data_IF_316810137429
#
_entry.id   IF_316810137429
#
_cell.length_a   1.000
_cell.length_b   1.000
_cell.length_c   1.000
_cell.angle_alpha   90.00
_cell.angle_beta   90.00
_cell.angle_gamma   90.00
#
_symmetry.space_group_name_H-M   'P 1'
#
loop_
_entity.id
_entity.type
_entity.pdbx_description
1 polymer ?
#
# COMPACT_ATOMS: atom_id res chain seq x y z
N UNK A 1 -16.63 -17.11 3.84
CA UNK A 1 -15.62 -16.47 4.14
C UNK A 1 -15.25 -15.39 2.87
N UNK A 2 -15.75 -14.47 2.64
CA UNK A 2 -15.05 -13.82 1.16
C UNK A 2 -15.26 -12.06 1.56
N UNK A 3 -13.80 -11.60 2.05
CA UNK A 3 -13.54 -10.35 2.25
C UNK A 3 -12.98 -9.58 0.81
N UNK A 4 -13.74 -9.09 0.30
CA UNK A 4 -13.67 -8.27 -1.27
C UNK A 4 -12.30 -7.71 -0.72
N UNK A 5 -10.98 -7.28 -1.74
CA UNK A 5 -10.04 -6.66 -2.05
C UNK A 5 -11.43 -5.20 -2.89
N UNK A 6 -11.34 -4.17 -1.79
CA UNK A 6 -12.24 -3.07 -2.20
C UNK A 6 -11.04 -2.48 -1.90
N UNK A 7 -10.73 -1.19 -2.62
CA UNK A 7 -10.23 -0.20 -2.45
C UNK A 7 -11.66 1.17 -2.29
N UNK A 8 -11.31 1.70 -1.00
CA UNK A 8 -11.64 3.13 -0.72
C UNK A 8 -10.64 4.14 -1.38
N UNK A 9 -11.73 4.77 -2.29
CA UNK A 9 -10.90 6.07 -3.22
C UNK A 9 -11.38 7.10 -2.16
N UNK A 10 -10.26 7.30 -1.82
CA UNK A 10 -10.23 8.71 -1.00
C UNK A 10 -10.74 10.48 -1.39
N UNK A 11 -11.39 10.76 -0.75
CA UNK A 11 -11.58 12.13 -1.13
C UNK A 11 -9.89 12.86 -0.58
N UNK A 12 -9.48 13.01 -1.75
CA UNK A 12 -8.25 13.85 -1.83
C UNK A 12 -7.25 13.36 -3.31
N UNK A 13 -6.13 14.44 -2.88
CA UNK A 13 -5.34 14.42 -4.24
C UNK A 13 -4.01 13.07 -4.26
N UNK A 14 -4.60 12.21 -4.05
CA UNK A 14 -3.61 10.56 -4.30
C UNK A 14 -4.30 10.39 -5.66
N UNK A 15 -3.10 10.58 -6.26
CA UNK A 15 -2.58 10.26 -7.92
C UNK A 15 -2.61 8.42 -8.08
N UNK A 16 -2.75 7.95 -7.33
CA UNK A 16 -2.87 6.34 -7.83
C UNK A 16 -4.19 5.84 -7.92
N UNK A 17 -5.12 6.76 -8.32
CA UNK A 17 -6.60 6.07 -9.21
C UNK A 17 -6.24 6.41 -10.87
N UNK A 18 -6.24 5.51 -11.82
CA UNK A 18 -5.59 5.42 -12.88
C UNK A 18 -7.03 6.77 -13.57
N UNK A 19 -8.09 7.62 -12.94
CA UNK A 19 -8.66 8.69 -13.57
C UNK A 19 -7.63 9.61 -12.97
N UNK A 20 -7.08 9.97 -12.55
CA UNK A 20 -6.18 11.61 -12.20
C UNK A 20 -5.32 11.16 -11.91
N UNK A 21 -3.62 11.84 -12.92
CA UNK A 21 -2.91 12.73 -12.16
C UNK A 21 -2.46 14.03 -13.33
N UNK A 22 -2.45 14.76 -12.79
CA UNK A 22 -1.74 16.48 -13.30
C UNK A 22 -2.52 16.84 -14.71
N UNK A 23 -3.36 17.54 -13.75
CA UNK A 23 -3.78 18.81 -15.05
C UNK A 23 -4.96 19.20 -14.37
N UNK A 24 -5.90 20.04 -14.89
CA UNK A 24 -7.54 20.78 -14.71
C UNK A 24 -8.52 19.49 -15.15
N UNK A 25 -8.23 18.49 -15.64
CA UNK A 25 -9.23 17.85 -16.09
C UNK A 25 -9.18 16.26 -15.89
N UNK A 26 -10.30 15.30 -15.35
CA UNK A 26 -10.23 14.02 -15.66
C UNK A 26 -9.85 13.15 -16.65
N UNK A 27 -8.56 12.84 -17.32
CA UNK A 27 -7.93 11.90 -18.05
C UNK A 27 -8.00 10.70 -18.20
N UNK A 28 -8.60 9.15 -18.65
CA UNK A 28 -8.53 8.31 -18.30
C UNK A 28 -7.23 7.79 -19.38
N UNK A 29 -6.51 6.69 -18.32
CA UNK A 29 -5.30 6.36 -18.78
C UNK A 29 -5.41 5.57 -20.28
N UNK A 30 -4.78 5.54 -21.27
CA UNK A 30 -5.10 5.38 -22.68
C UNK A 30 -4.94 3.78 -22.69
N UNK A 31 -4.52 3.46 -21.82
CA UNK A 31 -4.68 1.53 -21.74
C UNK A 31 -5.61 0.45 -20.53
N UNK A 32 -6.39 1.60 -20.16
CA UNK A 32 -7.69 1.66 -19.77
C UNK A 32 -8.63 1.22 -20.53
N UNK A 33 -9.48 0.13 -20.14
CA UNK A 33 -10.68 -0.19 -20.95
C UNK A 33 -12.02 1.39 -21.06
N UNK A 34 -12.30 1.13 -21.84
CA UNK A 34 -13.29 2.54 -22.27
C UNK A 34 -14.80 2.60 -21.32
N UNK A 35 -14.78 1.17 -21.14
CA UNK A 35 -16.10 0.66 -20.55
C UNK A 35 -15.91 0.54 -19.25
N UNK A 36 -14.77 0.39 -18.82
CA UNK A 36 -14.79 0.14 -17.37
C UNK A 36 -14.22 1.67 -16.58
N UNK A 37 -13.44 2.31 -17.60
CA UNK A 37 -13.21 3.75 -17.35
C UNK A 37 -15.11 4.60 -16.39
N UNK A 38 -15.74 4.16 -18.08
CA UNK A 38 -16.81 4.94 -18.10
C UNK A 38 -17.73 4.65 -16.55
N UNK A 39 -17.66 3.13 -16.68
CA UNK A 39 -18.01 2.58 -15.13
C UNK A 39 -17.48 3.04 -13.73
N UNK A 40 -16.07 3.48 -13.91
CA UNK A 40 -15.80 3.84 -12.68
C UNK A 40 -15.75 5.66 -12.34
N UNK A 41 -16.11 6.27 -13.64
CA UNK A 41 -16.51 7.58 -13.59
C UNK A 41 -17.99 8.00 -13.06
N UNK A 42 -19.03 6.91 -13.19
CA UNK A 42 -20.35 7.13 -12.86
C UNK A 42 -20.00 6.66 -11.07
N UNK A 43 -18.97 5.81 -10.71
CA UNK A 43 -18.97 5.68 -9.43
C UNK A 43 -18.52 6.90 -8.82
N UNK A 44 -17.54 7.19 -9.53
CA UNK A 44 -16.61 8.59 -8.94
C UNK A 44 -16.87 9.73 -9.60
N UNK A 45 -18.09 10.45 -9.20
CA UNK A 45 -18.07 11.79 -10.02
C UNK A 45 -16.72 12.70 -9.63
N UNK A 46 -16.38 13.78 -10.90
CA UNK A 46 -15.91 14.83 -9.97
C UNK A 46 -16.27 16.06 -9.09
N UNK A 47 -15.31 16.42 -8.22
CA UNK A 47 -15.41 17.01 -7.37
C UNK A 47 -16.74 18.37 -7.24
N UNK A 48 -16.79 18.66 -8.48
CA UNK A 48 -17.94 19.82 -8.80
C UNK A 48 -19.49 19.22 -9.08
N UNK A 49 -19.68 18.11 -8.53
CA UNK A 49 -20.93 17.66 -8.60
C UNK A 49 -21.26 18.24 -7.31
N UNK A 50 -22.25 18.87 -6.89
CA UNK A 50 -22.86 18.80 -5.48
C UNK A 50 -22.39 17.45 -4.74
N UNK A 51 -22.51 18.01 -3.45
CA UNK A 51 -21.83 16.68 -2.57
C UNK A 51 -23.42 16.22 -2.27
N UNK A 52 -23.65 14.62 -2.29
CA UNK A 52 -24.68 13.88 -2.44
C UNK A 52 -24.54 13.89 -1.20
N UNK A 53 -25.48 14.50 -0.19
CA UNK A 53 -25.71 14.37 1.14
C UNK A 53 -25.50 13.15 1.66
N UNK A 54 -24.43 13.18 2.63
CA UNK A 54 -23.80 11.78 2.99
C UNK A 54 -22.18 11.69 2.93
N UNK A 55 -21.42 11.37 3.77
CA UNK A 55 -20.10 10.44 3.43
C UNK A 55 -20.08 9.47 2.71
N UNK A 56 -19.62 9.66 1.14
CA UNK A 56 -20.63 8.78 0.68
C UNK A 56 -18.63 8.03 0.06
N UNK A 57 -18.24 6.67 1.18
CA UNK A 57 -16.80 5.70 0.89
C UNK A 57 -17.60 5.49 -0.33
N UNK A 58 -16.15 6.13 -1.77
CA UNK A 58 -16.71 5.98 -2.58
C UNK A 58 -15.71 4.76 -2.45
N UNK A 59 -16.20 3.06 -2.31
CA UNK A 59 -15.68 1.93 -2.81
C UNK A 59 -15.62 1.64 -3.52
N UNK A 60 -14.89 1.24 -4.66
CA UNK A 60 -15.20 0.18 -5.93
C UNK A 60 -13.94 -1.20 -5.81
N UNK A 61 -14.54 -2.24 -6.09
CA UNK A 61 -14.12 -3.14 -6.07
C UNK A 61 -12.98 -3.50 -7.16
N UNK A 62 -11.38 -3.92 -6.59
CA UNK A 62 -10.48 -4.66 -7.15
C UNK A 62 -10.57 -5.36 -8.20
N UNK A 63 -11.62 -6.21 -8.06
CA UNK A 63 -12.20 -7.05 -9.24
C UNK A 63 -13.35 -7.35 -9.44
N UNK A 64 -14.08 -6.06 -10.29
CA UNK A 64 -14.90 -6.01 -11.13
C UNK A 64 -15.86 -7.58 -11.61
N UNK A 65 -15.27 -8.71 -11.25
CA UNK A 65 -16.08 -9.88 -11.68
C UNK A 65 -16.25 -10.52 -10.67
N UNK A 66 -15.14 -11.00 -10.52
CA UNK A 66 -15.41 -11.83 -8.86
C UNK A 66 -15.17 -11.30 -7.79
N UNK A 67 -15.57 -9.96 -7.21
CA UNK A 67 -15.84 -9.11 -6.14
C UNK A 67 -15.45 -9.75 -4.75
N UNK A 68 -16.16 -11.17 -4.52
CA UNK A 68 -15.82 -11.81 -2.96
C UNK A 68 -15.09 -12.97 -2.67
N UNK A 69 -14.49 -13.33 -4.73
CA UNK A 69 -13.48 -14.20 -4.26
C UNK A 69 -12.12 -14.15 -4.43
N UNK A 70 -11.19 -15.42 -3.93
CA UNK A 70 -9.66 -15.14 -4.45
C UNK A 70 -9.49 -15.86 -5.37
N UNK A 71 -9.37 -15.53 -6.26
CA UNK A 71 -9.22 -16.34 -7.37
C UNK A 71 -7.94 -15.25 -8.30
N UNK A 72 -7.69 -15.75 -9.68
CA UNK A 72 -6.75 -15.52 -10.54
C UNK A 72 -7.21 -15.10 -11.93
N UNK A 73 -8.79 -13.94 -11.41
CA UNK A 73 -9.59 -13.13 -12.47
C UNK A 73 -8.77 -11.97 -12.28
N UNK A 74 -8.26 -11.22 -11.29
CA UNK A 74 -7.71 -10.13 -10.70
C UNK A 74 -6.50 -10.31 -12.25
N UNK A 75 -5.50 -11.45 -12.49
CA UNK A 75 -4.96 -11.58 -13.52
C UNK A 75 -4.97 -11.20 -14.96
N UNK A 76 -6.66 -11.68 -15.44
CA UNK A 76 -7.12 -12.24 -16.23
C UNK A 76 -7.91 -10.32 -16.67
N UNK A 77 -8.30 -9.72 -15.51
CA UNK A 77 -8.79 -7.85 -15.57
C UNK A 77 -7.30 -7.28 -15.97
N UNK A 78 -6.01 -7.50 -15.16
CA UNK A 78 -4.70 -6.73 -15.95
C UNK A 78 -4.78 -6.92 -17.36
N UNK A 79 -4.51 -7.95 -17.84
CA UNK A 79 -5.13 -7.87 -19.33
C UNK A 79 -5.95 -7.71 -20.05
N UNK A 80 -7.19 -7.64 -19.65
CA UNK A 80 -8.15 -6.47 -19.97
C UNK A 80 -7.73 -5.20 -20.02
N UNK A 81 -6.77 -4.52 -19.31
CA UNK A 81 -7.13 -3.16 -18.90
C UNK A 81 -8.03 -2.44 -18.17
N UNK A 82 -8.94 -3.52 -17.10
CA UNK A 82 -10.13 -3.86 -16.32
C UNK A 82 -9.20 -3.07 -14.34
N UNK A 83 -8.23 -2.53 -14.65
CA UNK A 83 -7.15 -2.42 -13.34
C UNK A 83 -7.58 -0.69 -12.46
N UNK A 84 -7.40 -1.04 -11.51
CA UNK A 84 -7.77 0.60 -10.98
C UNK A 84 -6.70 1.39 -10.41
N UNK A 85 -5.29 1.00 -10.16
CA UNK A 85 -4.68 1.53 -9.80
C UNK A 85 -3.34 1.11 -11.24
N UNK A 86 -2.66 2.46 -11.11
CA UNK A 86 -1.05 2.46 -12.34
C UNK A 86 -0.57 1.53 -11.60
N UNK A 87 0.01 1.19 -10.18
CA UNK A 87 0.94 0.08 -9.94
C UNK A 87 0.21 -1.21 -10.54
N UNK A 88 -1.10 -1.62 -10.89
CA UNK A 88 -1.19 -2.73 -11.42
C UNK A 88 -1.60 -3.11 -13.08
N UNK A 89 -1.50 -1.78 -13.12
CA UNK A 89 -1.66 -1.97 -14.73
C UNK A 89 -0.08 -1.81 -15.39
N UNK A 90 1.07 -1.36 -14.39
CA UNK A 90 2.57 -1.45 -14.85
C UNK A 90 3.02 -2.76 -15.03
N UNK A 91 2.29 -3.52 -14.30
CA UNK A 91 2.46 -5.02 -14.06
C UNK A 91 2.75 -5.55 -15.87
N UNK A 92 2.22 -4.99 -16.65
CA UNK A 92 2.28 -5.58 -18.29
C UNK A 92 2.99 -4.92 -18.61
N UNK A 93 3.59 -3.62 -17.99
CA UNK A 93 4.64 -2.90 -19.27
C UNK A 93 6.48 -3.09 -19.15
N UNK A 94 6.42 -4.55 -18.23
CA UNK A 94 7.45 -5.15 -18.59
C UNK A 94 7.88 -6.55 -18.78
N UNK A 95 8.19 -7.17 -19.58
CA UNK A 95 8.10 -8.48 -20.66
C UNK A 95 8.47 -9.80 -18.85
N UNK A 96 9.11 -9.13 -18.21
CA UNK A 96 9.38 -10.60 -17.32
C UNK A 96 7.70 -10.47 -15.93
N UNK A 97 7.24 -9.45 -15.87
CA UNK A 97 6.09 -9.49 -14.83
C UNK A 97 4.89 -9.40 -15.89
N UNK A 98 4.67 -9.25 -17.47
CA UNK A 98 3.75 -9.80 -18.01
C UNK A 98 3.49 -11.06 -18.27
N UNK A 99 4.96 -11.74 -18.23
CA UNK A 99 4.69 -13.31 -18.60
C UNK A 99 4.02 -14.02 -17.44
N UNK A 100 5.02 -13.37 -16.16
CA UNK A 100 4.15 -14.04 -15.22
C UNK A 100 2.58 -13.68 -15.42
N UNK A 101 1.91 -12.28 -15.52
CA UNK A 101 0.76 -12.25 -15.11
C UNK A 101 0.29 -13.23 -16.35
N UNK A 102 0.20 -13.31 -17.60
CA UNK A 102 -0.30 -14.54 -18.29
C UNK A 102 -0.46 -15.53 -17.98
N UNK A 103 0.86 -16.55 -17.53
CA UNK A 103 0.97 -17.49 -16.38
C UNK A 103 -0.13 -17.53 -15.50
N UNK A 104 0.26 -16.83 -14.64
CA UNK A 104 -1.26 -16.67 -13.54
C UNK A 104 -2.75 -16.76 -14.00
N UNK A 105 -2.90 -16.02 -15.03
CA UNK A 105 -4.23 -15.96 -15.86
C UNK A 105 -4.80 -16.89 -16.26
N UNK A 106 -3.58 -18.16 -16.89
CA UNK A 106 -4.14 -19.16 -17.71
C UNK A 106 -4.15 -20.25 -16.29
N UNK A 107 -3.66 -20.38 -15.51
CA UNK A 107 -3.30 -20.94 -14.42
C UNK A 107 -3.63 -20.96 -12.86
N UNK A 108 -5.22 -21.24 -12.36
CA UNK A 108 -5.19 -20.94 -11.08
C UNK A 108 -4.71 -21.80 -10.04
N UNK A 109 -4.66 -23.16 -10.20
CA UNK A 109 -3.21 -23.49 -9.24
C UNK A 109 -2.15 -23.29 -8.87
N UNK A 110 -1.46 -22.95 -10.24
CA UNK A 110 -0.57 -22.36 -9.71
C UNK A 110 0.17 -21.04 -9.10
N UNK A 111 -1.00 -19.99 -9.56
CA UNK A 111 -1.12 -18.63 -9.05
C UNK A 111 -1.74 -18.86 -7.21
N UNK A 112 -2.59 -19.80 -7.08
CA UNK A 112 -2.76 -19.86 -5.84
C UNK A 112 -1.70 -20.66 -4.80
N UNK A 113 -1.15 -21.79 -5.28
CA UNK A 113 0.23 -22.18 -4.87
C UNK A 113 1.28 -21.03 -4.88
N UNK A 114 1.75 -20.15 -5.55
CA UNK A 114 2.65 -18.89 -5.28
C UNK A 114 2.63 -18.01 -4.84
N UNK A 115 1.14 -17.68 -4.77
CA UNK A 115 0.01 -16.50 -3.48
C UNK A 115 0.18 -17.46 -2.15
N UNK A 116 0.06 -18.74 -1.69
CA UNK A 116 0.07 -19.01 -0.70
C UNK A 116 1.35 -19.08 0.03
N UNK A 117 2.88 -19.47 -0.98
CA UNK A 117 4.26 -19.17 -0.47
C UNK A 117 4.44 -17.61 -0.21
N UNK A 118 4.18 -16.85 -1.07
CA UNK A 118 4.37 -15.52 -1.05
C UNK A 118 4.05 -15.05 0.41
N UNK A 119 2.56 -15.26 0.54
CA UNK A 119 1.95 -15.05 2.29
C UNK A 119 3.07 -15.63 3.15
N UNK A 120 3.48 -16.78 3.00
CA UNK A 120 4.18 -17.51 4.14
C UNK A 120 5.66 -16.23 4.18
N UNK A 121 6.05 -16.25 2.90
CA UNK A 121 7.25 -15.17 2.64
C UNK A 121 6.89 -13.88 3.69
N UNK A 122 5.60 -12.75 3.01
CA UNK A 122 5.64 -11.69 4.02
C UNK A 122 5.57 -12.05 5.06
N UNK A 123 4.80 -13.12 6.14
CA UNK A 123 4.82 -13.37 7.04
C UNK A 123 5.67 -13.76 8.06
N UNK A 124 6.93 -14.20 7.69
CA UNK A 124 8.29 -14.33 7.85
C UNK A 124 9.42 -13.28 8.38
N UNK A 125 9.11 -11.93 7.68
CA UNK A 125 10.15 -10.47 7.31
C UNK A 125 9.33 -10.14 8.69
N UNK A 126 10.76 -9.56 9.21
CA UNK A 126 11.20 -8.96 10.11
C UNK A 126 10.18 -9.43 11.83
N UNK A 127 10.26 -10.45 11.79
CA UNK A 127 9.31 -11.06 12.83
C UNK A 127 10.14 -10.94 14.09
N UNK A 128 9.39 -10.95 15.53
CA UNK A 128 9.99 -10.83 16.79
C UNK A 128 9.99 -12.21 16.99
N UNK A 129 11.39 -12.76 17.85
CA UNK A 129 11.24 -14.17 18.48
C UNK A 129 12.36 -13.89 19.38
N UNK A 130 11.96 -15.14 20.44
CA UNK A 130 12.11 -15.40 21.05
C UNK A 130 11.62 -14.71 22.94
N UNK A 131 12.50 -13.83 23.32
CA UNK A 131 12.64 -12.60 23.79
C UNK A 131 12.54 -10.98 23.28
N UNK A 132 12.25 -11.24 22.06
CA UNK A 132 12.30 -10.01 21.77
C UNK A 132 10.60 -9.72 21.44
N UNK A 133 10.09 -8.71 21.63
CA UNK A 133 9.01 -7.87 22.19
C UNK A 133 8.04 -8.71 23.33
N UNK A 134 7.17 -8.21 22.66
CA UNK A 134 5.75 -8.75 24.05
C UNK A 134 4.48 -9.30 23.37
N UNK A 135 3.62 -10.33 23.95
CA UNK A 135 2.76 -10.58 24.02
C UNK A 135 1.12 -9.52 24.22
N UNK A 136 0.85 -9.26 23.60
CA UNK A 136 -0.24 -7.97 23.76
C UNK A 136 -1.16 -8.39 24.12
N UNK A 137 -1.85 -8.21 25.49
CA UNK A 137 -2.91 -8.47 25.77
C UNK A 137 -4.33 -8.09 25.20
N UNK A 138 -3.85 -6.59 24.84
CA UNK A 138 -4.74 -5.37 23.88
C UNK A 138 -3.81 -4.80 22.65
N UNK A 139 -4.49 -5.01 21.30
CA UNK A 139 -3.66 -4.45 20.13
C UNK A 139 -3.34 -3.46 20.30
N UNK A 140 -4.39 -2.60 20.52
CA UNK A 140 -4.46 -0.92 20.39
C UNK A 140 -3.00 -0.33 21.32
N UNK A 141 -2.65 -1.21 22.44
CA UNK A 141 -1.80 -0.79 23.19
C UNK A 141 -0.32 -1.57 23.72
N UNK A 142 0.61 -0.91 24.21
CA UNK A 142 1.81 -1.25 24.36
C UNK A 142 1.63 -1.86 26.08
N UNK A 143 2.37 -2.83 26.55
CA UNK A 143 2.40 -3.01 28.28
C UNK A 143 3.20 -1.89 28.57
N UNK A 144 2.69 -0.86 29.67
CA UNK A 144 3.57 -0.03 30.22
C UNK A 144 5.23 -0.76 30.56
N UNK A 145 5.40 -1.82 30.62
CA UNK A 145 7.31 -2.38 30.88
C UNK A 145 7.71 -2.43 29.88
N UNK A 146 6.94 -2.17 28.34
CA UNK A 146 8.09 -1.84 27.40
C UNK A 146 8.64 -0.89 26.88
N UNK A 147 8.05 0.41 27.40
CA UNK A 147 8.01 2.08 27.77
C UNK A 147 9.58 2.47 27.98
N UNK A 148 10.23 1.07 28.82
CA UNK A 148 11.73 1.30 29.53
C UNK A 148 12.48 1.48 28.66
N UNK A 149 13.01 0.81 27.34
CA UNK A 149 13.88 0.98 26.63
C UNK A 149 14.35 1.54 25.31
N UNK A 150 13.11 2.54 25.54
CA UNK A 150 13.21 3.68 23.64
C UNK A 150 13.38 4.77 24.67
N UNK A 151 13.06 5.35 25.80
CA UNK A 151 13.34 6.40 26.75
C UNK A 151 15.38 6.43 26.60
N UNK A 152 15.91 5.10 26.87
CA UNK A 152 17.19 4.81 27.40
C UNK A 152 18.06 5.71 26.64
N UNK A 153 17.43 5.15 25.05
CA UNK A 153 18.67 5.82 23.70
C UNK A 153 18.07 7.11 23.32
N UNK A 154 17.12 7.43 23.74
CA UNK A 154 16.49 9.28 23.51
C UNK A 154 17.92 9.92 24.74
N UNK A 155 17.95 9.04 25.60
CA UNK A 155 18.75 9.82 26.85
C UNK A 155 20.35 9.54 26.85
N UNK A 156 20.96 8.32 25.94
CA UNK A 156 22.11 8.18 25.64
C UNK A 156 22.83 9.23 24.40
N UNK A 157 21.64 9.49 23.31
CA UNK A 157 22.30 10.32 22.19
C UNK A 157 21.86 11.72 22.65
N UNK A 158 21.60 12.25 23.70
CA UNK A 158 21.23 13.53 24.15
C UNK A 158 22.87 13.97 24.54
N UNK A 159 23.52 12.70 25.62
CA UNK A 159 24.54 13.27 26.24
C UNK A 159 25.78 13.16 25.15
N UNK A 160 25.73 12.37 24.58
CA UNK A 160 26.92 12.55 22.88
C UNK A 160 26.90 13.78 22.47
N UNK A 161 25.68 14.40 22.76
CA UNK A 161 25.65 15.92 21.48
C UNK A 161 26.32 16.83 22.85
N UNK A 162 26.42 16.79 24.10
CA UNK A 162 27.27 17.49 25.20
C UNK A 162 28.61 17.40 25.27
N UNK A 163 28.94 16.23 25.34
CA UNK A 163 30.47 15.39 24.78
C UNK A 163 30.94 16.22 24.13
N UNK A 164 30.40 16.46 22.54
CA UNK A 164 30.83 16.79 21.27
C UNK A 164 30.68 18.17 21.61
N UNK A 165 30.37 18.83 22.35
CA UNK A 165 30.16 20.44 22.35
C UNK A 165 31.44 20.74 23.55
N UNK A 166 31.45 20.02 24.35
CA UNK A 166 32.31 19.81 25.42
C UNK A 166 33.95 20.40 24.66
N UNK A 167 33.97 18.92 23.39
CA UNK A 167 35.32 18.42 22.96
C UNK A 167 35.57 19.73 21.97
N UNK A 168 34.60 20.10 21.43
CA UNK A 168 34.78 21.21 20.44
C UNK A 168 35.29 22.69 21.37
N UNK A 169 34.79 22.89 22.45
CA UNK A 169 35.23 24.22 23.12
C UNK A 169 36.40 23.81 23.58
N UNK A 170 37.14 22.95 24.06
CA UNK A 170 38.26 22.50 24.22
C UNK A 170 39.39 22.36 23.17
N UNK A 171 38.90 21.96 21.90
CA UNK A 171 40.16 22.23 20.80
C UNK A 171 39.90 23.85 20.47
N UNK A 172 38.90 24.71 21.13
CA UNK A 172 39.07 26.32 20.50
C UNK A 172 40.36 26.95 21.77
N UNK A 173 40.22 26.47 22.91
CA UNK A 173 40.59 26.46 23.94
C UNK A 173 42.02 26.55 24.15
N UNK A 174 42.75 25.22 23.44
CA UNK A 174 44.32 24.75 23.19
C UNK A 174 44.29 25.19 21.80
N UNK A 175 44.73 26.00 20.85
CA UNK A 175 45.09 26.46 19.93
C UNK A 175 45.90 25.44 19.33
N UNK A 176 45.04 24.49 18.33
CA UNK A 176 45.47 23.98 17.18
C UNK A 176 44.83 24.46 15.26
#
# INVERSE_FOLDING_TARGET
MGGAFRARIPFGPFPLVRLFPSGFYPQVAPDMDAAYAAQLRARCPPPAAPPATGRRDRVVDLDPVTKLVLDNQYYKNIQRGEVLFTSDATLVSQSDTAALVDLYARNRKLWASRFAAAMVKMGNLDVLTGSQGEIRKFCNRVLARAVQTEVEKDMVISNWSQLDSAVSTQMTATGF
#
